data_IF_524499829245
#
_entry.id   IF_524499829245
#
_cell.length_a   1.000
_cell.length_b   1.000
_cell.length_c   1.000
_cell.angle_alpha   90.00
_cell.angle_beta   90.00
_cell.angle_gamma   90.00
#
_symmetry.space_group_name_H-M   'P 1'
#
loop_
_entity.id
_entity.type
_entity.pdbx_description
1 polymer ?
2 water ?
#
# COMPACT_ATOMS: atom_id res chain seq x y z
N UNK A 1 10.24 -11.42 -10.54
CA UNK A 1 11.11 -11.02 -9.42
C UNK A 1 10.30 -10.30 -8.37
N UNK A 2 10.37 -10.78 -7.13
CA UNK A 2 9.62 -10.20 -6.02
C UNK A 2 9.80 -8.69 -5.98
N UNK A 3 8.70 -7.97 -5.81
CA UNK A 3 8.73 -6.52 -5.81
C UNK A 3 7.86 -6.01 -4.67
N UNK A 4 8.49 -5.30 -3.74
CA UNK A 4 7.81 -4.84 -2.54
C UNK A 4 7.61 -3.34 -2.59
N UNK A 5 6.37 -2.94 -2.35
CA UNK A 5 5.98 -1.55 -2.30
C UNK A 5 5.82 -1.17 -0.84
N UNK A 6 6.67 -0.29 -0.35
CA UNK A 6 6.54 0.25 1.01
C UNK A 6 5.62 1.45 0.99
N UNK A 7 4.79 1.51 2.02
CA UNK A 7 3.73 2.49 2.14
C UNK A 7 3.82 3.20 3.48
N UNK A 8 3.57 4.50 3.49
CA UNK A 8 3.45 5.24 4.73
C UNK A 8 2.50 6.41 4.54
N UNK A 9 2.27 7.13 5.63
CA UNK A 9 1.29 8.22 5.63
C UNK A 9 -0.09 7.68 5.24
N UNK A 10 -0.40 6.46 5.70
CA UNK A 10 -1.70 5.85 5.45
C UNK A 10 -2.70 6.29 6.52
N UNK A 11 -3.77 6.94 6.08
CA UNK A 11 -4.87 7.24 6.97
C UNK A 11 -5.51 5.95 7.48
N UNK A 12 -6.31 6.10 8.54
CA UNK A 12 -7.05 4.96 9.07
C UNK A 12 -7.92 4.26 8.03
N UNK A 13 -8.52 5.01 7.10
CA UNK A 13 -9.38 4.38 6.11
C UNK A 13 -8.59 3.72 4.97
N UNK A 14 -7.31 4.06 4.83
CA UNK A 14 -6.46 3.40 3.84
C UNK A 14 -5.87 2.15 4.48
N UNK A 15 -6.76 1.20 4.76
CA UNK A 15 -6.43 0.08 5.62
C UNK A 15 -6.21 -1.22 4.84
N UNK A 16 -5.94 -2.29 5.55
CA UNK A 16 -5.60 -3.55 4.89
C UNK A 16 -6.75 -4.01 3.99
N UNK A 17 -7.97 -3.82 4.43
CA UNK A 17 -9.13 -4.23 3.67
C UNK A 17 -9.23 -3.45 2.36
N UNK A 18 -8.94 -2.16 2.43
CA UNK A 18 -8.94 -1.33 1.24
C UNK A 18 -7.85 -1.80 0.27
N UNK A 19 -6.65 -2.06 0.77
CA UNK A 19 -5.55 -2.50 -0.07
C UNK A 19 -5.84 -3.86 -0.70
N UNK A 20 -6.45 -4.76 0.07
CA UNK A 20 -6.82 -6.06 -0.46
C UNK A 20 -7.85 -5.91 -1.59
N UNK A 21 -8.81 -5.00 -1.39
CA UNK A 21 -9.79 -4.72 -2.41
C UNK A 21 -9.14 -4.21 -3.69
N UNK A 22 -8.18 -3.30 -3.57
CA UNK A 22 -7.50 -2.78 -4.75
C UNK A 22 -6.82 -3.90 -5.53
N UNK A 23 -6.17 -4.80 -4.80
CA UNK A 23 -5.50 -5.92 -5.45
C UNK A 23 -6.54 -6.82 -6.14
N UNK A 24 -7.63 -7.14 -5.44
CA UNK A 24 -8.69 -7.95 -6.03
C UNK A 24 -9.24 -7.30 -7.31
N UNK A 25 -9.42 -5.99 -7.28
CA UNK A 25 -9.99 -5.29 -8.42
C UNK A 25 -9.09 -5.37 -9.66
N UNK A 26 -7.79 -5.57 -9.42
CA UNK A 26 -6.80 -5.69 -10.49
C UNK A 26 -6.45 -7.15 -10.80
N UNK A 27 -7.13 -8.10 -10.17
CA UNK A 27 -6.83 -9.52 -10.34
C UNK A 27 -5.38 -9.81 -9.98
N UNK A 28 -4.91 -9.17 -8.91
CA UNK A 28 -3.55 -9.34 -8.41
C UNK A 28 -3.58 -10.09 -7.09
N UNK A 29 -2.72 -11.10 -6.97
CA UNK A 29 -2.56 -11.86 -5.74
C UNK A 29 -1.19 -11.53 -5.14
N UNK A 30 -1.16 -10.60 -4.17
CA UNK A 30 0.12 -10.29 -3.53
C UNK A 30 0.56 -11.47 -2.66
N UNK A 31 1.85 -11.56 -2.42
CA UNK A 31 2.35 -12.51 -1.43
C UNK A 31 1.90 -12.08 -0.02
N UNK A 32 1.90 -10.79 0.25
CA UNK A 32 1.57 -10.30 1.60
C UNK A 32 1.14 -8.84 1.55
N UNK A 33 0.08 -8.52 2.28
CA UNK A 33 -0.27 -7.14 2.61
C UNK A 33 -0.07 -7.02 4.10
N UNK A 34 0.76 -6.07 4.54
CA UNK A 34 1.10 -5.97 5.94
C UNK A 34 1.16 -4.51 6.37
N UNK A 35 0.20 -4.08 7.19
CA UNK A 35 0.26 -2.75 7.77
C UNK A 35 0.63 -2.91 9.24
N UNK A 36 1.91 -2.70 9.54
CA UNK A 36 2.52 -3.09 10.80
C UNK A 36 3.10 -1.93 11.60
N UNK A 37 2.88 -0.71 11.17
CA UNK A 37 3.43 0.44 11.88
C UNK A 37 2.40 1.52 12.06
N UNK A 38 2.55 2.27 13.15
CA UNK A 38 1.73 3.44 13.42
C UNK A 38 2.64 4.56 13.91
N UNK A 39 2.46 5.74 13.35
CA UNK A 39 3.25 6.90 13.70
C UNK A 39 2.39 7.86 14.50
N UNK A 40 2.66 7.98 15.79
CA UNK A 40 1.85 8.80 16.66
C UNK A 40 1.88 10.28 16.28
N UNK A 41 3.02 10.75 15.78
CA UNK A 41 3.19 12.15 15.44
C UNK A 41 2.22 12.60 14.35
N UNK A 42 2.03 11.76 13.35
CA UNK A 42 1.18 12.10 12.21
C UNK A 42 -0.17 11.38 12.26
N UNK A 43 -0.33 10.45 13.18
CA UNK A 43 -1.52 9.61 13.26
C UNK A 43 -1.79 8.90 11.94
N UNK A 44 -0.76 8.27 11.40
CA UNK A 44 -0.88 7.49 10.18
C UNK A 44 -0.16 6.17 10.32
N UNK A 45 -0.51 5.25 9.43
CA UNK A 45 0.02 3.89 9.44
C UNK A 45 1.04 3.70 8.33
N UNK A 46 1.76 2.59 8.45
CA UNK A 46 2.77 2.23 7.46
C UNK A 46 2.87 0.72 7.35
N UNK A 47 3.44 0.26 6.24
CA UNK A 47 3.62 -1.14 6.01
C UNK A 47 4.09 -1.37 4.60
N UNK A 48 3.68 -2.49 4.02
CA UNK A 48 4.12 -2.81 2.67
C UNK A 48 3.18 -3.81 2.03
N UNK A 49 3.28 -3.88 0.70
CA UNK A 49 2.69 -4.97 -0.05
C UNK A 49 3.80 -5.64 -0.82
N UNK A 50 3.93 -6.95 -0.63
CA UNK A 50 4.94 -7.74 -1.32
C UNK A 50 4.26 -8.43 -2.47
N UNK A 51 4.69 -8.11 -3.69
CA UNK A 51 4.12 -8.65 -4.91
C UNK A 51 5.00 -9.73 -5.53
N UNK A 52 4.38 -10.60 -6.33
CA UNK A 52 5.08 -11.67 -7.00
C UNK A 52 6.04 -11.19 -8.08
N UNK A 53 5.75 -10.01 -8.66
CA UNK A 53 6.56 -9.49 -9.74
C UNK A 53 6.34 -8.00 -9.88
N UNK A 54 7.15 -7.36 -10.71
CA UNK A 54 7.11 -5.92 -10.85
C UNK A 54 5.87 -5.48 -11.60
N UNK A 55 5.38 -6.34 -12.50
CA UNK A 55 4.17 -6.04 -13.26
C UNK A 55 2.97 -5.83 -12.33
N UNK A 56 2.77 -6.74 -11.38
CA UNK A 56 1.70 -6.57 -10.41
C UNK A 56 1.91 -5.32 -9.57
N UNK A 57 3.13 -5.14 -9.07
CA UNK A 57 3.41 -4.00 -8.22
C UNK A 57 3.13 -2.67 -8.93
N UNK A 58 3.47 -2.61 -10.21
CA UNK A 58 3.28 -1.41 -11.01
C UNK A 58 1.85 -0.90 -10.95
N UNK A 59 0.89 -1.81 -11.13
CA UNK A 59 -0.48 -1.36 -11.21
C UNK A 59 -0.97 -0.75 -9.90
N UNK A 60 -0.58 -1.36 -8.79
CA UNK A 60 -0.98 -0.84 -7.49
C UNK A 60 -0.20 0.43 -7.12
N UNK A 61 1.10 0.47 -7.43
CA UNK A 61 1.87 1.68 -7.27
C UNK A 61 1.21 2.85 -7.99
N UNK A 62 0.81 2.63 -9.23
CA UNK A 62 0.22 3.71 -10.01
C UNK A 62 -1.02 4.26 -9.33
N UNK A 63 -1.84 3.38 -8.77
CA UNK A 63 -3.07 3.79 -8.12
C UNK A 63 -2.80 4.57 -6.82
N UNK A 64 -1.83 4.09 -6.04
CA UNK A 64 -1.60 4.63 -4.70
C UNK A 64 -0.67 5.81 -4.64
N UNK A 65 0.27 5.91 -5.56
CA UNK A 65 1.33 6.89 -5.39
C UNK A 65 0.81 8.32 -5.40
N UNK A 66 0.98 9.02 -4.27
CA UNK A 66 0.49 10.39 -4.09
C UNK A 66 -1.02 10.53 -4.14
N UNK A 67 -1.74 9.44 -3.89
CA UNK A 67 -3.19 9.49 -3.81
C UNK A 67 -3.62 10.02 -2.45
N UNK A 68 -4.62 10.91 -2.44
CA UNK A 68 -5.18 11.38 -1.18
C UNK A 68 -6.24 10.39 -0.73
N UNK A 69 -6.08 9.87 0.48
CA UNK A 69 -7.05 8.96 1.06
C UNK A 69 -7.20 9.33 2.53
N UNK A 70 -8.41 9.64 2.97
CA UNK A 70 -8.67 9.89 4.39
C UNK A 70 -7.87 11.03 4.99
N UNK A 71 -7.56 12.04 4.19
CA UNK A 71 -6.89 13.23 4.67
C UNK A 71 -5.38 13.24 4.53
N UNK A 72 -4.80 12.12 4.10
CA UNK A 72 -3.36 12.00 3.99
C UNK A 72 -2.97 11.49 2.60
N UNK A 73 -1.90 12.07 2.07
CA UNK A 73 -1.37 11.66 0.77
C UNK A 73 -0.50 10.42 0.95
N UNK A 74 -0.90 9.31 0.31
CA UNK A 74 -0.16 8.08 0.41
C UNK A 74 1.23 8.25 -0.17
N UNK A 75 2.21 7.83 0.62
CA UNK A 75 3.59 8.01 0.27
C UNK A 75 4.23 6.63 0.12
N UNK A 76 4.96 6.47 -0.97
CA UNK A 76 5.45 5.17 -1.36
C UNK A 76 6.96 5.16 -1.50
N UNK A 77 7.51 3.95 -1.41
CA UNK A 77 8.88 3.70 -1.87
C UNK A 77 8.99 2.30 -2.45
N UNK A 78 9.73 2.17 -3.56
CA UNK A 78 10.26 0.89 -4.01
C UNK A 78 11.48 0.50 -3.21
N UNK A 79 11.85 -0.78 -3.28
CA UNK A 79 12.94 -1.32 -2.51
C UNK A 79 14.24 -1.39 -3.31
#
# INVERSE_FOLDING_TARGET
KISTLFLENLSAVCNKEFLKYLCHQENIRPFKIQIDGYDENSSTYSGFIKFRNFEDATRIFNFLNNRLVGGSIVTTSWE
#
